data_IF_842584586061
#
_entry.id   IF_842584586061
#
_cell.length_a   1.000
_cell.length_b   1.000
_cell.length_c   1.000
_cell.angle_alpha   90.00
_cell.angle_beta   90.00
_cell.angle_gamma   90.00
#
_symmetry.space_group_name_H-M   'P 1'
#
loop_
_entity.id
_entity.type
_entity.pdbx_description
1 polymer ?
#
# COMPACT_ATOMS: atom_id res chain seq x y z
N UNK A 1 6.13 -11.41 -0.52
CA UNK A 1 7.02 -9.85 -0.43
C UNK A 1 8.07 -10.11 -1.27
N UNK A 2 8.35 -9.19 -2.39
CA UNK A 2 9.41 -9.07 -3.92
C UNK A 2 9.55 -7.44 -3.62
N UNK A 3 10.55 -7.13 -3.65
CA UNK A 3 11.40 -5.66 -3.84
C UNK A 3 11.13 -5.41 -5.45
N UNK A 4 10.55 -4.26 -5.57
CA UNK A 4 10.80 -3.92 -6.87
C UNK A 4 12.35 -3.07 -7.12
N UNK A 5 12.36 -2.54 -8.63
CA UNK A 5 13.67 -2.30 -8.91
C UNK A 5 12.99 -1.38 -10.49
N UNK A 6 14.10 -0.95 -10.89
CA UNK A 6 14.27 0.31 -11.78
C UNK A 6 15.15 -0.47 -13.12
N UNK A 7 14.46 -0.57 -14.10
CA UNK A 7 14.84 -1.14 -14.98
C UNK A 7 15.88 -0.22 -15.52
N UNK A 8 17.02 -0.86 -16.37
CA UNK A 8 18.19 0.18 -17.07
C UNK A 8 17.72 0.86 -17.85
N UNK A 9 18.03 1.91 -17.26
CA UNK A 9 17.90 3.64 -18.16
C UNK A 9 18.30 3.63 -19.61
N UNK A 10 19.48 2.75 -19.25
CA UNK A 10 20.25 3.42 -20.91
C UNK A 10 19.83 2.04 -21.97
N UNK A 11 18.61 1.81 -21.71
CA UNK A 11 17.87 0.77 -22.77
C UNK A 11 17.05 1.39 -23.06
N UNK A 12 16.48 1.89 -24.00
CA UNK A 12 15.28 2.78 -24.70
C UNK A 12 14.46 1.34 -24.89
N UNK A 13 14.81 0.46 -25.33
CA UNK A 13 13.82 -0.54 -25.64
C UNK A 13 13.23 -0.87 -24.05
N UNK A 14 13.30 -0.96 -23.03
CA UNK A 14 13.19 -1.37 -21.54
C UNK A 14 12.13 -0.33 -21.34
N UNK A 15 11.61 1.03 -22.07
CA UNK A 15 10.58 1.62 -22.01
C UNK A 15 9.76 2.96 -22.69
N UNK A 16 10.55 2.52 -23.78
CA UNK A 16 9.64 3.47 -25.19
C UNK A 16 8.43 2.19 -25.71
N UNK A 17 7.29 2.61 -25.76
CA UNK A 17 5.66 1.84 -26.25
C UNK A 17 5.60 1.11 -24.83
N UNK A 18 6.37 1.11 -23.53
CA UNK A 18 5.86 0.21 -22.31
C UNK A 18 4.47 0.56 -22.24
N UNK A 19 3.65 -0.85 -21.75
CA UNK A 19 2.13 -0.46 -21.18
C UNK A 19 1.93 -1.20 -20.52
N UNK A 20 3.11 -1.49 -18.98
CA UNK A 20 2.97 -1.71 -18.15
C UNK A 20 3.57 -0.96 -17.06
N UNK A 21 2.49 -0.62 -15.99
CA UNK A 21 2.84 0.52 -15.01
C UNK A 21 3.70 -0.06 -14.49
N UNK A 22 4.82 1.34 -14.19
CA UNK A 22 5.67 1.51 -13.04
C UNK A 22 5.65 2.64 -12.22
N UNK A 23 5.40 2.27 -10.92
CA UNK A 23 5.45 3.30 -10.14
C UNK A 23 6.38 3.42 -9.82
N UNK A 24 6.30 4.77 -9.12
CA UNK A 24 6.89 5.46 -7.96
C UNK A 24 6.27 6.06 -7.08
N UNK A 25 7.34 6.99 -6.59
CA UNK A 25 6.33 7.76 -5.06
C UNK A 25 5.40 9.11 -5.76
N UNK A 26 5.87 9.60 -6.79
CA UNK A 26 5.08 10.56 -7.55
C UNK A 26 3.49 10.03 -8.08
N UNK A 27 3.23 8.69 -8.32
CA UNK A 27 2.07 8.13 -8.93
C UNK A 27 1.62 8.22 -7.84
N UNK A 28 1.66 7.91 -6.76
CA UNK A 28 0.70 7.70 -5.04
C UNK A 28 0.13 9.16 -4.92
N UNK A 29 1.39 10.51 -5.26
CA UNK A 29 1.07 11.92 -4.85
C UNK A 29 -0.19 12.12 -5.89
N UNK A 30 -0.10 11.74 -6.72
CA UNK A 30 -0.87 12.25 -8.23
C UNK A 30 -2.56 11.89 -7.92
N UNK A 31 -2.23 10.60 -8.32
CA UNK A 31 -3.28 9.36 -8.33
C UNK A 31 -3.95 9.07 -7.00
N UNK A 32 -3.59 9.24 -6.01
CA UNK A 32 -4.02 8.52 -4.72
C UNK A 32 -3.57 7.49 -4.52
N UNK A 33 -3.91 6.37 -3.28
CA UNK A 33 -3.19 5.01 -3.02
C UNK A 33 -3.81 4.25 -3.66
N UNK A 34 -4.97 4.15 -4.61
CA UNK A 34 -5.50 2.74 -5.43
C UNK A 34 -5.16 3.52 -6.69
N UNK A 35 -3.96 2.47 -7.31
CA UNK A 35 -3.15 2.76 -8.63
C UNK A 35 -3.65 1.86 -9.55
N UNK A 36 -4.11 2.10 -10.70
CA UNK A 36 -4.73 1.05 -12.02
C UNK A 36 -3.27 1.30 -12.86
N UNK A 37 -2.90 2.80 -13.04
CA UNK A 37 -1.63 2.93 -13.82
C UNK A 37 -1.01 4.13 -12.90
N UNK A 38 0.16 4.31 -14.21
CA UNK A 38 1.51 5.26 -13.57
C UNK A 38 1.71 6.06 -15.07
N UNK A 39 2.23 7.13 -14.32
CA UNK A 39 3.12 8.49 -14.64
C UNK A 39 3.81 8.13 -16.15
N UNK A 40 4.82 6.82 -15.44
CA UNK A 40 5.69 5.90 -16.40
C UNK A 40 5.63 4.44 -16.89
N UNK A 41 5.67 4.05 -18.08
CA UNK A 41 5.55 2.56 -18.48
C UNK A 41 6.54 1.68 -18.71
N UNK A 42 6.82 0.75 -18.79
CA UNK A 42 7.74 0.09 -19.16
C UNK A 42 7.35 -1.15 -20.09
N UNK A 43 8.10 -1.82 -20.77
CA UNK A 43 7.74 -3.00 -21.30
C UNK A 43 8.18 -4.22 -21.40
N UNK A 44 7.90 -5.02 -21.17
CA UNK A 44 8.17 -6.18 -20.57
C UNK A 44 9.74 -7.32 -20.54
N UNK A 45 10.77 -6.34 -21.81
CA UNK A 45 11.83 -6.55 -21.74
C UNK A 45 12.41 -5.85 -20.16
N UNK A 46 11.67 -5.17 -19.92
CA UNK A 46 12.35 -4.55 -18.73
C UNK A 46 11.87 -5.02 -17.58
N UNK A 47 11.05 -6.32 -17.92
CA UNK A 47 10.47 -7.14 -16.70
C UNK A 47 11.47 -8.05 -16.10
N UNK A 48 11.81 -8.02 -15.41
CA UNK A 48 13.20 -9.45 -14.69
C UNK A 48 12.43 -10.72 -14.93
N UNK A 49 12.52 -11.99 -15.56
CA UNK A 49 12.28 -12.77 -15.35
C UNK A 49 10.51 -13.36 -16.14
N UNK A 50 10.05 -11.88 -16.54
CA UNK A 50 8.57 -11.78 -16.47
C UNK A 50 7.56 -11.97 -15.47
N UNK A 51 8.31 -11.62 -14.02
CA UNK A 51 8.06 -11.29 -12.88
C UNK A 51 7.11 -9.89 -12.65
N UNK A 52 5.90 -9.77 -12.39
CA UNK A 52 5.26 -8.84 -12.20
C UNK A 52 4.36 -8.38 -11.12
N UNK A 53 4.40 -7.48 -10.40
CA UNK A 53 3.36 -7.75 -9.29
C UNK A 53 2.22 -7.40 -9.76
N UNK A 54 1.18 -8.28 -9.38
CA UNK A 54 -0.16 -9.06 -9.33
C UNK A 54 -1.09 -7.71 -8.68
N UNK A 55 -1.64 -7.70 -9.46
CA UNK A 55 -3.13 -6.78 -9.08
C UNK A 55 -4.14 -7.83 -8.07
N UNK A 56 -4.32 -6.84 -6.59
CA UNK A 56 -4.89 -6.58 -5.61
C UNK A 56 -3.46 -6.88 -4.77
N UNK A 57 -2.63 -6.44 -5.21
CA UNK A 57 -1.44 -6.33 -4.12
C UNK A 57 -0.72 -5.15 -3.77
N UNK A 58 -0.10 -4.98 -2.84
CA UNK A 58 0.64 -3.65 -2.17
C UNK A 58 2.15 -3.54 -2.80
N UNK A 59 2.12 -1.99 -2.68
CA UNK A 59 3.45 -1.83 -2.62
C UNK A 59 3.58 -1.05 -1.45
N UNK A 60 4.86 -0.90 -0.70
CA UNK A 60 5.06 -0.26 0.87
C UNK A 60 6.09 0.45 0.71
N UNK A 61 6.54 1.60 0.66
CA UNK A 61 7.33 1.91 0.87
C UNK A 61 8.56 1.81 1.89
N UNK A 62 9.07 0.88 1.59
CA UNK A 62 10.23 0.78 2.62
C UNK A 62 11.74 1.32 3.06
N UNK A 63 12.15 1.94 1.91
CA UNK A 63 13.00 3.26 2.08
C UNK A 63 12.74 3.88 1.44
N UNK A 64 13.91 5.54 1.52
CA UNK A 64 13.33 6.74 1.47
C UNK A 64 11.99 7.65 2.21
N UNK A 65 11.03 7.45 1.42
CA UNK A 65 9.52 7.84 2.12
C UNK A 65 8.87 7.03 3.04
N UNK A 66 9.79 6.40 3.82
CA UNK A 66 9.47 5.18 4.42
C UNK A 66 7.84 5.15 5.17
N UNK A 67 6.82 4.18 5.25
CA UNK A 67 5.86 4.01 5.81
C UNK A 67 4.62 5.05 4.61
N UNK A 68 4.77 4.60 3.41
CA UNK A 68 3.73 5.13 2.48
C UNK A 68 3.59 3.89 1.77
N UNK A 69 2.17 3.40 1.28
CA UNK A 69 1.85 2.35 0.71
C UNK A 69 0.77 2.72 -0.29
N UNK A 70 0.27 1.85 -1.12
CA UNK A 70 -0.72 1.75 -2.16
C UNK A 70 -1.14 0.49 -2.71
N UNK A 71 -2.35 0.04 -2.67
CA UNK A 71 -2.82 -0.83 -3.19
C UNK A 71 -2.92 -1.02 -4.84
N UNK A 72 -2.13 -1.56 -5.42
CA UNK A 72 -2.15 -1.76 -7.10
C UNK A 72 -3.14 -2.76 -7.31
N UNK A 73 -4.37 -2.13 -8.86
CA UNK A 73 -5.22 -2.87 -9.14
C UNK A 73 -4.77 -3.10 -10.52
N UNK A 74 -3.86 -3.29 -11.25
CA UNK A 74 -3.07 -3.75 -12.58
C UNK A 74 -1.76 -4.36 -12.11
N UNK A 75 -2.03 -5.11 -12.93
CA UNK A 75 -0.19 -6.10 -13.01
C UNK A 75 0.86 -5.11 -13.34
N UNK A 76 1.76 -4.68 -12.64
CA UNK A 76 2.68 -3.68 -12.62
C UNK A 76 3.96 -4.00 -12.04
N UNK A 77 5.35 -3.02 -11.84
CA UNK A 77 6.28 -2.81 -11.35
C UNK A 77 6.43 -1.65 -10.80
N UNK A 78 7.40 -1.87 -9.88
CA UNK A 78 7.48 -0.51 -8.66
C UNK A 78 9.34 0.00 -8.83
N UNK A 79 9.38 1.18 -8.76
CA UNK A 79 11.08 1.08 -8.21
C UNK A 79 11.54 0.65 -6.76
N UNK A 80 12.98 0.68 -6.47
CA UNK A 80 13.13 -0.01 -5.74
C UNK A 80 12.95 0.58 -4.52
N UNK A 81 12.12 1.61 -4.02
CA UNK A 81 11.92 2.26 -2.65
C UNK A 81 10.90 1.45 -2.17
N UNK A 82 10.28 0.64 -2.75
CA UNK A 82 8.99 -0.19 -2.55
C UNK A 82 9.45 -1.69 -2.68
N UNK A 83 8.54 -2.07 -1.29
CA UNK A 83 8.27 -3.88 -1.57
C UNK A 83 7.03 -4.19 -1.67
N UNK A 84 6.80 -5.13 -2.41
CA UNK A 84 5.47 -5.17 -2.71
C UNK A 84 5.00 -6.87 -2.05
N UNK A 85 4.05 -6.33 -1.74
CA UNK A 85 3.52 -7.02 -0.68
C UNK A 85 1.60 -8.01 -1.09
N UNK A 86 2.06 -9.24 -1.29
CA UNK A 86 0.83 -9.94 -1.51
C UNK A 86 0.20 -10.98 -1.37
N UNK A 87 -1.31 -11.34 -1.01
CA UNK A 87 -1.86 -12.00 -0.47
C UNK A 87 -1.50 -13.30 -0.62
N UNK A 88 -1.40 -14.58 0.30
CA UNK A 88 -0.77 -15.81 -0.12
C UNK A 88 -2.60 -16.41 -0.86
N UNK A 89 -2.14 -17.26 -2.04
CA UNK A 89 -3.42 -17.93 -2.68
C UNK A 89 -4.12 -18.41 -1.50
N UNK A 90 -3.52 -19.34 -0.32
CA UNK A 90 -4.34 -19.66 0.32
C UNK A 90 -5.38 -19.30 1.65
N UNK A 91 -5.02 -17.77 1.86
CA UNK A 91 -5.57 -17.29 2.41
C UNK A 91 -6.76 -16.31 1.61
N UNK A 92 -6.99 -16.34 0.21
CA UNK A 92 -7.56 -15.37 -0.74
C UNK A 92 -9.16 -15.36 0.19
N UNK A 93 -9.81 -16.13 0.14
CA UNK A 93 -10.68 -16.67 0.62
C UNK A 93 -11.49 -16.08 1.90
N UNK A 94 -9.97 -15.17 2.71
CA UNK A 94 -10.48 -15.55 4.03
C UNK A 94 -10.05 -13.43 4.50
N UNK A 95 -10.04 -12.89 3.48
CA UNK A 95 -9.06 -11.63 3.39
C UNK A 95 -9.65 -10.82 2.10
N UNK A 96 -9.91 -9.70 3.04
CA UNK A 96 -10.64 -9.28 2.34
C UNK A 96 -9.62 -7.55 1.85
N UNK A 97 -9.46 -7.26 0.55
CA UNK A 97 -8.26 -6.72 0.01
C UNK A 97 -8.18 -5.14 0.53
N UNK A 98 -9.62 -4.55 0.83
CA UNK A 98 -10.02 -3.40 1.49
C UNK A 98 -10.11 -3.21 2.83
N UNK A 99 -10.44 -4.40 3.20
CA UNK A 99 -9.72 -4.30 4.56
C UNK A 99 -8.04 -4.70 4.75
N UNK A 100 -7.30 -5.08 4.13
CA UNK A 100 -5.47 -5.07 4.44
C UNK A 100 -5.69 -3.18 4.33
N UNK A 101 -5.83 -2.71 2.54
CA UNK A 101 -5.54 -1.57 2.31
C UNK A 101 -6.05 -0.44 3.10
N UNK A 102 -7.47 -0.56 4.46
CA UNK A 102 -7.31 0.19 5.52
C UNK A 102 -6.46 -0.32 6.33
N UNK A 103 -5.77 -1.44 6.71
CA UNK A 103 -4.93 -2.15 7.17
C UNK A 103 -3.32 -1.23 7.52
N UNK A 104 -2.84 -1.73 5.94
CA UNK A 104 -1.58 -0.57 5.59
C UNK A 104 -1.45 0.53 6.34
N UNK A 105 -2.32 1.36 6.39
CA UNK A 105 -2.43 2.64 7.69
C UNK A 105 -1.49 2.27 8.67
N UNK A 106 -1.85 1.68 9.62
CA UNK A 106 -1.27 0.49 11.00
C UNK A 106 0.21 0.24 10.56
N UNK A 107 0.45 -0.32 9.56
CA UNK A 107 1.69 -0.86 9.01
C UNK A 107 2.41 0.16 8.82
N UNK A 108 2.25 1.36 7.74
CA UNK A 108 2.57 2.70 7.77
C UNK A 108 3.54 3.22 8.91
N UNK A 109 2.73 3.45 10.14
CA UNK A 109 3.20 3.76 11.30
C UNK A 109 3.93 3.16 12.05
N UNK A 110 3.69 1.67 12.01
CA UNK A 110 4.49 0.73 12.22
C UNK A 110 5.70 0.85 11.98
N UNK A 111 6.33 0.82 10.21
CA UNK A 111 7.39 1.50 9.36
C UNK A 111 7.63 2.87 10.03
N UNK A 112 7.51 3.35 10.01
CA UNK A 112 7.98 5.01 10.71
C UNK A 112 8.83 4.42 11.80
N UNK A 113 8.27 3.53 12.82
CA UNK A 113 8.51 3.77 13.99
C UNK A 113 9.80 2.10 14.48
N UNK A 114 10.00 1.81 13.21
CA UNK A 114 10.88 0.72 13.23
C UNK A 114 12.13 0.65 11.97
N UNK A 115 12.57 1.63 11.93
CA UNK A 115 13.26 1.70 10.92
C UNK A 115 15.15 1.57 11.59
N UNK A 116 16.00 1.26 10.42
CA UNK A 116 17.46 1.01 10.79
C UNK A 116 17.88 2.38 10.20
N UNK A 117 18.47 2.76 11.26
CA UNK A 117 19.42 4.36 11.03
C UNK A 117 20.88 4.34 10.62
N UNK A 118 21.33 2.50 10.31
CA UNK A 118 22.84 2.52 9.69
C UNK A 118 23.13 2.70 8.57
N UNK A 119 23.18 3.94 8.37
CA UNK A 119 23.49 3.85 6.87
C UNK A 119 22.14 4.64 6.20
N UNK A 120 21.72 4.06 5.17
CA UNK A 120 20.50 4.73 4.20
C UNK A 120 19.08 4.10 5.40
N UNK A 121 18.49 4.83 5.56
CA UNK A 121 17.63 5.04 6.28
C UNK A 121 16.17 3.72 6.19
N UNK A 122 15.90 2.73 5.78
CA UNK A 122 15.49 1.74 5.68
C UNK A 122 14.69 0.87 6.83
N UNK A 123 13.25 0.25 6.67
CA UNK A 123 12.59 -0.35 7.34
C UNK A 123 13.25 -1.72 7.80
N UNK A 124 13.02 -1.97 9.06
CA UNK A 124 13.89 -3.14 9.35
C UNK A 124 13.01 -4.16 9.09
N UNK A 125 13.44 -4.94 8.16
CA UNK A 125 12.62 -6.29 7.31
C UNK A 125 13.11 -7.30 8.14
N UNK A 126 13.66 -7.86 9.54
CA UNK A 126 13.41 -8.67 9.92
C UNK A 126 12.80 -8.68 10.64
N UNK A 127 12.10 -7.62 11.57
CA UNK A 127 10.90 -7.05 12.57
C UNK A 127 9.79 -7.38 11.49
N UNK A 128 10.26 -6.50 10.50
CA UNK A 128 8.51 -6.21 9.58
C UNK A 128 7.81 -7.72 9.39
N UNK A 129 8.69 -9.13 8.72
CA UNK A 129 8.46 -10.44 8.29
C UNK A 129 7.86 -11.42 9.61
N UNK A 130 7.98 -10.69 10.90
CA UNK A 130 7.38 -11.28 12.18
C UNK A 130 6.00 -10.26 12.60
N UNK A 131 5.78 -9.25 12.29
CA UNK A 131 4.78 -8.82 12.44
C UNK A 131 3.11 -9.26 12.16
N UNK A 132 2.28 -9.63 13.51
CA UNK A 132 1.58 -9.99 12.98
C UNK A 132 0.37 -9.00 12.48
N UNK A 133 -0.56 -9.37 11.37
CA UNK A 133 -1.64 -8.88 11.45
C UNK A 133 -3.48 -10.05 11.72
N UNK A 134 -3.70 -9.49 12.71
CA UNK A 134 -5.05 -9.79 12.75
C UNK A 134 -6.55 -10.09 11.64
N UNK A 135 -6.69 -10.66 11.49
CA UNK A 135 -7.59 -11.36 10.37
C UNK A 135 -9.02 -11.90 11.10
N UNK A 136 -10.12 -11.17 11.43
CA UNK A 136 -11.15 -11.18 11.83
C UNK A 136 -11.83 -11.78 10.93
N UNK A 137 -13.01 -12.58 11.16
CA UNK A 137 -13.97 -13.32 9.99
C UNK A 137 -14.35 -12.34 9.27
N UNK A 138 -14.74 -12.85 8.26
CA UNK A 138 -15.57 -11.83 6.38
C UNK A 138 -16.38 -11.10 7.12
N UNK A 139 -17.52 -11.58 7.87
CA UNK A 139 -18.67 -10.45 8.31
C UNK A 139 -17.88 -9.29 8.98
N UNK A 140 -17.15 -9.38 9.82
CA UNK A 140 -16.53 -8.03 10.76
C UNK A 140 -15.68 -7.61 9.93
N UNK A 141 -14.91 -8.33 8.89
CA UNK A 141 -13.89 -7.45 7.57
C UNK A 141 -14.90 -6.71 6.81
N UNK A 142 -16.03 -6.60 6.47
CA UNK A 142 -16.96 -5.86 5.73
C UNK A 142 -17.76 -4.87 6.35
N UNK A 143 -17.66 -5.20 7.50
CA UNK A 143 -18.28 -4.12 8.65
C UNK A 143 -17.49 -3.06 8.75
N UNK A 144 -16.05 -3.20 9.15
CA UNK A 144 -15.12 -2.30 9.43
C UNK A 144 -15.08 -1.41 7.65
N UNK A 145 -14.95 -2.19 6.41
CA UNK A 145 -14.60 -1.65 5.58
C UNK A 145 -15.79 -0.80 5.00
N UNK A 146 -16.97 -0.75 5.25
CA UNK A 146 -18.18 -0.25 5.21
C UNK A 146 -17.76 1.01 5.58
N UNK A 147 -17.97 1.37 6.96
CA UNK A 147 -17.49 2.00 8.14
C UNK A 147 -16.17 2.89 7.42
N UNK A 148 -15.20 2.74 7.61
CA UNK A 148 -14.11 3.33 6.86
C UNK A 148 -14.67 3.83 5.58
N UNK A 149 -15.26 3.29 4.76
CA UNK A 149 -15.37 3.56 3.21
C UNK A 149 -16.32 5.17 3.52
N UNK A 150 -17.27 5.03 4.43
CA UNK A 150 -18.35 6.14 4.23
C UNK A 150 -17.36 6.74 4.80
N UNK A 151 -16.44 7.18 6.12
CA UNK A 151 -15.46 7.92 6.62
C UNK A 151 -14.56 8.80 5.26
N UNK A 152 -13.88 8.01 4.49
CA UNK A 152 -13.24 8.08 3.48
C UNK A 152 -13.85 9.48 2.57
N UNK A 153 -15.06 8.45 2.09
CA UNK A 153 -16.54 9.18 1.34
C UNK A 153 -16.49 10.73 1.91
N UNK A 154 -16.55 10.76 2.91
CA UNK A 154 -17.39 12.20 3.64
C UNK A 154 -15.78 13.33 3.92
N UNK A 155 -14.87 12.84 3.98
CA UNK A 155 -13.58 13.78 3.35
C UNK A 155 -13.46 13.92 2.73
N UNK A 156 -13.41 13.13 1.64
CA UNK A 156 -13.13 13.51 0.07
C UNK A 156 -14.30 14.78 -0.61
N UNK A 157 -15.83 13.92 -0.31
CA UNK A 157 -16.67 15.25 -0.42
C UNK A 157 -16.93 16.31 0.06
N UNK A 158 -15.73 16.46 1.10
CA UNK A 158 -16.01 18.29 2.13
C UNK A 158 -14.74 18.70 1.27
N UNK A 159 -13.70 18.31 0.17
CA UNK A 159 -12.62 19.02 -0.02
C UNK A 159 -12.91 19.80 -0.68
N UNK A 160 -14.35 20.73 -0.82
CA UNK A 160 -14.74 21.74 -1.54
C UNK A 160 -15.93 22.86 -0.38
N UNK A 161 -15.64 22.08 1.01
CA UNK A 161 -15.70 22.99 2.00
C UNK A 161 -14.90 23.26 3.04
N UNK A 162 -14.74 24.24 4.34
CA UNK A 162 -14.24 24.51 5.21
C UNK A 162 -13.00 23.62 5.62
N UNK A 163 -11.67 24.53 5.56
CA UNK A 163 -10.95 23.58 6.23
C UNK A 163 -10.60 22.92 7.45
N UNK A 164 -11.19 23.94 8.02
CA UNK A 164 -11.88 23.49 9.42
C UNK A 164 -12.44 22.25 9.64
N UNK A 165 -13.19 21.52 8.98
CA UNK A 165 -14.05 20.44 8.85
C UNK A 165 -13.03 19.75 8.12
N UNK A 166 -12.85 19.74 7.42
CA UNK A 166 -11.89 18.84 6.57
C UNK A 166 -10.88 18.21 7.64
N UNK A 167 -10.05 18.86 8.58
CA UNK A 167 -9.12 18.60 9.08
C UNK A 167 -9.94 17.63 10.59
N UNK A 168 -10.95 18.21 10.89
CA UNK A 168 -11.42 17.99 12.03
C UNK A 168 -12.20 15.84 11.74
N UNK A 169 -12.80 16.20 10.08
CA UNK A 169 -13.23 14.93 9.85
C UNK A 169 -12.26 13.81 9.77
N UNK A 170 -11.17 14.36 9.35
CA UNK A 170 -9.79 13.49 9.02
C UNK A 170 -9.30 12.66 10.35
N UNK A 171 -9.14 13.92 11.58
CA UNK A 171 -9.19 13.18 12.79
C UNK A 171 -9.72 12.21 13.48
N UNK A 172 -11.33 12.70 13.19
CA UNK A 172 -12.22 11.32 13.30
C UNK A 172 -12.25 9.78 12.53
N UNK A 173 -11.89 9.83 11.54
CA UNK A 173 -11.34 8.76 10.43
C UNK A 173 -10.29 8.04 11.31
N UNK A 174 -9.11 8.88 11.42
CA UNK A 174 -7.94 7.84 12.35
C UNK A 174 -8.33 7.42 13.38
N UNK A 175 -8.94 8.31 13.94
CA UNK A 175 -9.63 7.81 15.60
C UNK A 175 -10.39 6.18 15.31
N UNK A 176 -11.34 6.31 14.64
CA UNK A 176 -12.42 4.97 14.28
C UNK A 176 -11.55 4.37 13.19
N UNK A 177 -10.92 3.96 12.82
CA UNK A 177 -9.84 3.62 12.23
C UNK A 177 -9.12 3.01 13.27
N UNK A 178 -8.35 3.12 13.96
CA UNK A 178 -7.32 2.51 14.63
C UNK A 178 -8.16 2.17 15.88
N UNK A 179 -9.00 2.59 16.59
CA UNK A 179 -10.37 1.64 17.41
C UNK A 179 -11.08 0.59 16.46
N UNK A 180 -11.13 0.31 15.45
CA UNK A 180 -11.65 -1.07 14.22
C UNK A 180 -11.18 -1.49 14.03
N UNK A 181 -9.53 -1.59 14.33
CA UNK A 181 -8.43 -1.94 13.29
C UNK A 181 -7.09 -2.41 15.07
N UNK A 182 -7.98 -2.22 16.54
CA UNK A 182 -6.99 -2.60 17.32
C UNK A 182 -7.56 -4.11 17.76
N UNK A 183 -7.20 -5.14 17.31
CA UNK A 183 -7.64 -5.86 18.08
C UNK A 183 -6.64 -7.05 18.77
N UNK A 184 -7.25 -7.29 19.91
CA UNK A 184 -7.09 -7.51 20.78
C UNK A 184 -6.31 -9.15 20.42
N UNK A 185 -5.32 -9.24 21.26
CA UNK A 185 -4.90 -11.31 21.09
C UNK A 185 -5.84 -11.57 22.03
N UNK A 186 -6.17 -13.13 21.15
CA UNK A 186 -7.18 -14.22 22.12
C UNK A 186 -5.69 -14.56 22.66
N UNK A 187 -5.57 -14.43 24.14
CA UNK A 187 -4.55 -15.26 24.59
C UNK A 187 -5.28 -17.32 24.60
N UNK A 188 -4.34 -17.97 24.04
CA UNK A 188 -4.65 -19.32 24.32
C UNK A 188 -4.65 -19.71 25.24
#
# INVERSE_FOLDING_TARGET
>A
MRNGYTPSKNKPEYWEGGKIPWFRMEDIRQNGRILSDSIQHITMDGVKNGNLFKANSFILATTATIGEHALVIADSLANQQFTNLSVRKSLKDRIIIKFLFHYMFIIDDWCKNNVNISGFASVDMNKFKKLEIPIPPIEEQNRIVAILDRFESLTTSLQHGLPAEIAARRQQYEYYRDKLLDFKRKTA
#
